data_IF_391661675368
#
_entry.id   IF_391661675368
#
_cell.length_a   1.000
_cell.length_b   1.000
_cell.length_c   1.000
_cell.angle_alpha   90.00
_cell.angle_beta   90.00
_cell.angle_gamma   90.00
#
_symmetry.space_group_name_H-M   'P 1'
#
loop_
_entity.id
_entity.type
_entity.pdbx_description
1 polymer ?
#
# COMPACT_ATOMS: atom_id res chain seq x y z
N UNK A 1 -24.00 -16.67 17.30
CA UNK A 1 -23.33 -15.74 17.04
C UNK A 1 -22.72 -15.32 16.17
N UNK A 2 -22.70 -14.49 14.83
CA UNK A 2 -22.39 -14.72 13.82
C UNK A 2 -20.77 -14.96 13.03
N UNK A 3 -20.06 -16.15 12.73
CA UNK A 3 -18.90 -16.05 12.99
C UNK A 3 -18.39 -15.35 11.38
N UNK A 4 -17.45 -14.10 11.92
CA UNK A 4 -16.63 -13.12 11.01
C UNK A 4 -15.10 -13.56 11.00
N UNK A 5 -14.80 -15.31 11.34
CA UNK A 5 -13.45 -15.37 11.90
C UNK A 5 -12.53 -15.42 10.68
N UNK A 6 -13.11 -15.33 9.38
CA UNK A 6 -12.50 -15.30 7.89
C UNK A 6 -12.14 -13.93 7.72
N UNK A 7 -12.36 -13.11 8.47
CA UNK A 7 -11.90 -11.60 8.14
C UNK A 7 -10.58 -11.49 8.99
N UNK A 8 -10.55 -11.93 10.19
CA UNK A 8 -9.67 -11.80 11.30
C UNK A 8 -8.24 -11.81 10.68
N UNK A 9 -7.41 -11.01 11.65
CA UNK A 9 -5.99 -11.14 10.99
C UNK A 9 -5.76 -11.61 12.24
N UNK A 10 -6.25 -12.20 13.53
CA UNK A 10 -5.67 -12.55 14.78
C UNK A 10 -4.55 -13.60 14.75
N UNK A 11 -3.57 -13.39 15.25
CA UNK A 11 -1.85 -13.87 15.21
C UNK A 11 -1.25 -13.94 13.96
N UNK A 12 -1.67 -12.85 13.21
CA UNK A 12 -0.77 -12.34 12.04
C UNK A 12 0.14 -11.00 12.47
N UNK A 13 1.17 -11.13 11.66
CA UNK A 13 2.58 -10.10 11.37
C UNK A 13 2.00 -9.73 9.84
N UNK A 14 2.14 -8.37 9.96
CA UNK A 14 1.93 -8.05 8.78
C UNK A 14 2.91 -6.79 8.43
N UNK A 15 4.14 -6.75 7.72
CA UNK A 15 4.80 -5.32 7.35
C UNK A 15 3.92 -4.51 6.03
N UNK A 16 3.84 -3.21 6.45
CA UNK A 16 3.77 -2.33 5.80
C UNK A 16 4.40 -1.16 5.90
N UNK A 17 4.55 -0.77 4.46
CA UNK A 17 5.60 0.49 4.05
C UNK A 17 5.39 1.77 4.28
N UNK A 18 5.80 2.63 4.60
CA UNK A 18 4.94 4.09 4.49
C UNK A 18 4.07 3.94 5.52
N UNK A 19 4.46 2.78 6.92
CA UNK A 19 3.58 3.28 7.90
C UNK A 19 3.66 4.25 8.99
N UNK A 20 3.85 5.33 8.36
CA UNK A 20 4.73 6.69 9.34
C UNK A 20 3.07 7.65 9.27
N UNK A 21 2.39 7.49 8.24
CA UNK A 21 1.80 8.77 8.48
C UNK A 21 0.25 8.52 6.60
N UNK A 22 -0.83 8.77 7.04
CA UNK A 22 -2.10 8.90 5.95
C UNK A 22 -2.36 7.67 5.86
N UNK A 23 -2.21 6.92 4.33
CA UNK A 23 -2.70 5.94 4.19
C UNK A 23 -2.21 4.39 4.79
N UNK A 24 -0.92 4.66 4.71
CA UNK A 24 -0.09 3.51 5.54
C UNK A 24 -0.45 3.38 7.00
N UNK A 25 -1.05 4.57 7.82
CA UNK A 25 -1.03 4.92 8.93
C UNK A 25 -2.47 3.94 9.17
N UNK A 26 -3.40 4.39 8.48
CA UNK A 26 -4.76 4.07 8.68
C UNK A 26 -5.03 2.30 8.22
N UNK A 27 -4.16 2.09 7.37
CA UNK A 27 -3.67 0.78 7.17
C UNK A 27 -3.68 0.34 8.46
N UNK A 28 -2.33 0.14 8.73
CA UNK A 28 -1.71 -0.36 10.01
C UNK A 28 -3.02 -0.20 11.38
N UNK A 29 -3.38 0.96 11.40
CA UNK A 29 -4.60 0.92 12.34
C UNK A 29 -5.52 0.07 12.26
N UNK A 30 -6.17 -0.28 10.73
CA UNK A 30 -7.06 -0.96 10.71
C UNK A 30 -6.53 -2.63 10.76
N UNK A 31 -5.19 -2.59 10.45
CA UNK A 31 -4.89 -4.64 11.10
C UNK A 31 -4.98 -4.87 11.97
N UNK A 32 -4.51 -3.77 13.29
CA UNK A 32 -4.23 -3.73 14.33
C UNK A 32 -5.79 -3.92 14.93
N UNK A 33 -6.99 -3.54 14.80
CA UNK A 33 -8.41 -3.60 14.85
C UNK A 33 -8.83 -4.50 14.52
N UNK A 34 -8.13 -5.54 13.22
CA UNK A 34 -8.56 -7.02 13.18
C UNK A 34 -7.99 -7.84 13.45
N UNK A 35 -6.80 -7.31 14.54
CA UNK A 35 -5.93 -8.46 15.55
C UNK A 35 -4.86 -8.63 15.37
N UNK A 36 -4.33 -7.90 14.31
CA UNK A 36 -2.97 -7.89 13.67
C UNK A 36 -1.92 -7.29 14.29
N UNK A 37 -0.71 -7.88 14.37
CA UNK A 37 0.19 -7.38 14.80
C UNK A 37 1.10 -6.77 13.43
N UNK A 38 1.50 -5.23 13.77
CA UNK A 38 1.80 -4.55 12.55
C UNK A 38 3.78 -4.54 12.79
N UNK A 39 4.58 -4.30 11.81
CA UNK A 39 6.30 -3.93 11.53
C UNK A 39 6.18 -3.02 10.31
N UNK A 40 5.91 -1.89 11.09
CA UNK A 40 5.83 -0.49 10.35
C UNK A 40 7.11 0.20 9.65
N UNK A 41 6.97 0.28 8.15
CA UNK A 41 8.62 0.27 7.49
C UNK A 41 8.81 1.62 7.08
N UNK A 42 9.66 2.39 7.43
CA UNK A 42 9.60 3.70 6.79
C UNK A 42 10.83 4.72 7.10
N UNK A 43 11.09 5.84 6.46
CA UNK A 43 12.35 6.88 7.21
C UNK A 43 12.07 7.65 7.87
N UNK A 44 10.93 7.70 8.59
CA UNK A 44 10.97 9.01 9.48
C UNK A 44 10.29 8.46 10.86
N UNK A 45 10.10 9.07 11.84
CA UNK A 45 9.44 8.48 13.20
C UNK A 45 7.99 7.95 12.71
N UNK A 46 7.25 7.07 13.43
CA UNK A 46 5.97 5.90 13.51
C UNK A 46 5.40 6.20 14.63
N UNK A 47 6.30 6.92 15.69
CA UNK A 47 5.22 7.13 17.09
C UNK A 47 4.26 6.66 17.50
N UNK A 48 3.78 8.47 16.61
CA UNK A 48 2.07 8.41 16.51
C UNK A 48 1.40 7.03 16.24
N UNK A 49 1.98 6.26 14.93
CA UNK A 49 1.14 5.32 14.51
C UNK A 49 1.37 3.86 15.35
N UNK A 50 2.74 3.84 16.21
CA UNK A 50 2.95 3.31 16.93
C UNK A 50 1.97 2.93 18.10
N UNK A 51 1.67 4.34 18.83
CA UNK A 51 0.60 4.96 19.57
C UNK A 51 -0.68 4.05 19.41
N UNK A 52 -1.28 4.78 17.88
CA UNK A 52 -2.55 4.49 17.82
C UNK A 52 -2.93 2.80 17.75
N UNK A 53 -1.92 2.04 17.61
CA UNK A 53 -1.92 0.57 17.38
C UNK A 53 -1.94 -0.07 18.48
N UNK A 54 -1.04 0.37 19.42
CA UNK A 54 -1.14 0.15 20.96
C UNK A 54 -2.32 0.37 21.40
N UNK A 55 -3.39 1.34 21.48
CA UNK A 55 -4.55 1.82 21.63
C UNK A 55 -5.31 0.57 21.11
N UNK A 56 -5.30 -0.37 19.85
CA UNK A 56 -5.91 -1.61 20.19
C UNK A 56 -5.47 -2.84 20.63
N UNK A 57 -4.24 -2.49 21.40
CA UNK A 57 -4.12 -3.31 22.32
C UNK A 57 -2.71 -4.91 21.38
N UNK A 58 -2.44 -3.95 20.34
CA UNK A 58 -1.36 -5.09 19.35
C UNK A 58 -0.12 -4.09 19.39
N UNK A 59 0.84 -5.49 18.71
CA UNK A 59 1.95 -4.87 18.87
C UNK A 59 2.73 -4.36 17.50
N UNK A 60 3.43 -3.05 17.78
CA UNK A 60 3.82 -2.20 16.66
C UNK A 60 5.22 -2.07 16.78
N UNK A 61 6.11 -2.83 15.96
CA UNK A 61 7.54 -2.80 15.97
C UNK A 61 8.04 -2.03 14.31
N UNK A 62 8.54 -0.57 15.03
CA UNK A 62 9.05 0.06 13.62
C UNK A 62 10.26 0.22 13.02
N UNK A 63 10.43 0.08 11.61
CA UNK A 63 11.99 0.04 11.39
C UNK A 63 11.97 1.07 10.78
N UNK A 64 13.33 1.42 10.20
CA UNK A 64 13.41 2.64 9.63
C UNK A 64 14.50 2.33 8.22
N UNK A 65 13.94 2.55 7.14
CA UNK A 65 14.70 2.62 6.08
C UNK A 65 14.84 3.32 4.87
N UNK A 66 15.21 3.73 4.10
CA UNK A 66 15.26 4.73 2.85
C UNK A 66 15.06 3.72 1.84
N UNK A 67 13.56 3.71 1.63
CA UNK A 67 12.99 2.54 0.06
C UNK A 67 13.62 2.96 -1.11
N UNK A 68 14.41 4.20 -1.67
CA UNK A 68 15.08 4.62 -2.28
C UNK A 68 16.22 3.60 -2.69
N UNK A 69 16.59 3.58 -1.24
CA UNK A 69 17.85 1.81 -1.72
C UNK A 69 16.93 1.06 -1.31
N UNK A 70 16.90 0.65 -2.83
CA UNK A 70 16.41 -0.94 -3.02
C UNK A 70 16.83 -2.17 -2.43
N UNK A 71 18.28 -2.25 -2.05
CA UNK A 71 19.44 -3.08 -1.68
C UNK A 71 19.13 -3.11 0.08
N UNK A 72 19.51 -1.98 0.35
CA UNK A 72 18.90 -1.73 1.74
C UNK A 72 17.66 -2.39 2.09
N UNK A 73 16.50 -2.03 1.40
CA UNK A 73 15.14 -2.30 1.57
C UNK A 73 14.95 -3.72 1.69
N UNK A 74 15.50 -4.50 0.89
CA UNK A 74 15.10 -5.68 0.74
C UNK A 74 15.94 -6.41 1.84
N UNK A 75 17.28 -6.14 2.26
CA UNK A 75 18.37 -6.48 3.01
C UNK A 75 17.66 -6.37 4.63
N UNK A 76 16.20 -5.09 4.76
CA UNK A 76 15.78 -4.96 5.57
C UNK A 76 14.64 -6.07 6.12
N UNK A 77 13.71 -6.51 4.93
CA UNK A 77 12.84 -7.26 4.94
C UNK A 77 12.91 -8.21 5.35
N UNK A 78 14.45 -8.85 4.89
CA UNK A 78 14.72 -10.44 4.93
C UNK A 78 15.41 -10.68 6.35
N UNK A 79 15.73 -9.51 7.14
CA UNK A 79 16.42 -9.30 8.67
C UNK A 79 14.67 -9.25 9.63
N UNK A 80 13.73 -8.37 8.98
CA UNK A 80 12.28 -8.59 9.47
C UNK A 80 11.67 -10.10 9.44
N UNK A 81 12.06 -10.75 8.23
CA UNK A 81 11.67 -11.81 7.82
C UNK A 81 12.23 -13.05 8.73
N UNK A 82 13.70 -12.82 9.18
CA UNK A 82 14.49 -13.74 9.97
C UNK A 82 14.14 -13.50 11.22
N UNK A 83 13.44 -12.81 12.10
CA UNK A 83 13.45 -12.32 13.26
C UNK A 83 12.19 -12.82 13.87
N UNK A 84 11.17 -12.81 12.67
CA UNK A 84 9.96 -13.80 12.44
C UNK A 84 9.47 -13.73 11.76
N UNK A 85 7.46 -14.93 11.57
CA UNK A 85 7.49 -14.84 10.28
C UNK A 85 6.74 -13.96 9.96
N UNK A 86 6.45 -13.56 8.83
CA UNK A 86 5.99 -12.25 8.17
C UNK A 86 4.31 -12.51 7.25
N UNK A 87 3.26 -12.91 7.67
CA UNK A 87 2.13 -13.01 6.64
C UNK A 87 1.86 -12.54 5.41
N UNK A 88 1.88 -11.34 5.87
CA UNK A 88 1.39 -10.47 4.62
C UNK A 88 2.32 -9.03 4.86
N UNK A 89 2.44 -8.52 3.26
CA UNK A 89 3.24 -7.79 3.01
C UNK A 89 2.34 -6.48 2.36
N UNK A 90 2.40 -5.19 2.86
CA UNK A 90 1.50 -3.91 2.20
C UNK A 90 2.03 -3.22 1.50
N UNK A 91 2.69 -3.03 0.17
CA UNK A 91 3.45 -2.29 -0.42
C UNK A 91 2.95 -1.01 -0.60
N UNK A 92 2.77 0.16 0.76
CA UNK A 92 2.08 1.69 0.23
C UNK A 92 2.98 2.51 0.04
N UNK A 93 4.24 2.76 0.90
CA UNK A 93 4.97 3.60 0.15
C UNK A 93 5.28 4.18 -1.29
N UNK A 94 4.83 5.78 -1.24
CA UNK A 94 5.30 6.18 -2.32
C UNK A 94 5.45 7.21 -2.02
N UNK A 95 5.97 8.12 -3.89
CA UNK A 95 6.37 9.14 -3.58
C UNK A 95 5.85 9.92 -4.54
N UNK A 96 5.52 11.40 -4.89
CA UNK A 96 5.10 11.97 -5.92
C UNK A 96 5.97 12.73 -6.12
N UNK A 97 6.10 13.24 -7.50
CA UNK A 97 6.86 14.74 -8.01
C UNK A 97 6.29 15.40 -9.25
N UNK A 98 6.44 16.34 -8.83
CA UNK A 98 4.84 17.14 -10.14
C UNK A 98 6.09 18.51 -10.85
N UNK A 99 5.65 18.62 -12.44
CA UNK A 99 6.55 18.85 -13.06
C UNK A 99 5.30 18.97 -14.49
N UNK A 100 5.63 19.92 -15.19
CA UNK A 100 5.13 19.91 -16.88
C UNK A 100 5.78 18.35 -17.21
N UNK A 101 5.24 18.10 -18.17
CA UNK A 101 6.17 17.06 -18.43
C UNK A 101 7.16 17.08 -19.78
N UNK A 102 7.21 18.38 -20.71
CA UNK A 102 8.40 19.13 -21.15
C UNK A 102 9.59 19.24 -20.44
N UNK A 103 9.17 19.38 -18.99
CA UNK A 103 10.55 19.91 -18.14
C UNK A 103 10.75 19.13 -16.90
N UNK A 104 10.37 17.81 -16.99
CA UNK A 104 10.20 17.18 -16.00
C UNK A 104 11.77 16.40 -15.73
N UNK A 105 12.64 16.72 -14.61
CA UNK A 105 13.71 16.00 -14.96
C UNK A 105 13.67 14.53 -14.58
N UNK A 106 14.64 13.75 -14.99
CA UNK A 106 15.59 12.63 -14.78
C UNK A 106 15.43 12.50 -13.02
N UNK A 107 16.23 13.16 -12.62
CA UNK A 107 16.32 12.82 -11.22
C UNK A 107 14.85 12.48 -10.33
N UNK A 108 14.03 13.25 -10.69
CA UNK A 108 12.33 13.31 -10.42
C UNK A 108 11.95 11.80 -10.84
N UNK A 109 12.29 11.65 -12.39
CA UNK A 109 11.73 10.68 -12.73
C UNK A 109 12.26 9.49 -11.95
N UNK A 110 13.87 8.76 -11.75
CA UNK A 110 14.22 7.99 -10.80
C UNK A 110 13.67 7.98 -9.50
N UNK A 111 13.84 8.81 -8.88
CA UNK A 111 13.38 8.91 -7.40
C UNK A 111 12.22 8.36 -7.43
N UNK A 112 10.96 8.70 -8.25
CA UNK A 112 9.78 7.88 -8.46
C UNK A 112 9.21 6.37 -8.53
N UNK A 113 10.36 6.16 -10.00
CA UNK A 113 10.65 4.66 -9.91
C UNK A 113 11.41 3.89 -9.25
N UNK A 114 12.26 4.26 -8.64
CA UNK A 114 13.00 3.88 -7.96
C UNK A 114 12.25 3.46 -6.59
N UNK A 115 11.51 4.14 -5.51
CA UNK A 115 10.44 4.27 -4.89
C UNK A 115 9.43 3.70 -5.03
N UNK A 116 8.14 4.06 -5.61
CA UNK A 116 7.42 3.32 -5.97
C UNK A 116 6.75 2.66 -7.11
N UNK A 117 8.03 1.64 -7.70
CA UNK A 117 7.79 0.78 -8.46
C UNK A 117 9.21 -0.41 -8.64
N UNK A 118 10.51 -0.06 -8.68
CA UNK A 118 11.70 -0.93 -8.28
C UNK A 118 11.58 -1.32 -6.65
N UNK A 119 11.62 -0.83 -5.63
CA UNK A 119 11.42 -1.06 -4.45
C UNK A 119 10.47 -2.11 -4.17
N UNK A 120 9.09 -1.53 -4.60
CA UNK A 120 8.33 -2.47 -4.36
C UNK A 120 8.21 -3.71 -5.35
N UNK A 121 8.40 -3.54 -6.58
CA UNK A 121 8.80 -5.39 -7.19
C UNK A 121 9.50 -6.18 -6.48
N UNK A 122 11.14 -5.37 -5.80
CA UNK A 122 12.28 -6.06 -4.84
C UNK A 122 11.79 -6.81 -3.60
N UNK A 123 10.80 -5.68 -3.51
CA UNK A 123 10.15 -6.11 -1.43
C UNK A 123 9.12 -7.40 -2.00
N UNK A 124 8.24 -7.29 -3.08
CA UNK A 124 6.99 -8.52 -3.53
C UNK A 124 8.15 -9.60 -4.06
N UNK A 125 9.34 -9.90 -4.08
CA UNK A 125 10.19 -10.74 -4.57
C UNK A 125 11.11 -11.47 -3.56
N UNK A 126 10.99 -10.51 -2.77
CA UNK A 126 11.97 -11.26 -1.10
C UNK A 126 11.25 -11.87 -0.11
N UNK A 127 9.81 -11.24 -0.19
CA UNK A 127 8.36 -11.35 0.39
C UNK A 127 8.27 -13.07 -0.36
N UNK A 128 8.17 -13.09 -1.62
CA UNK A 128 7.56 -14.30 -2.36
C UNK A 128 8.56 -15.56 -2.01
N UNK A 129 10.03 -15.21 -2.40
CA UNK A 129 11.02 -15.66 -2.02
C UNK A 129 10.80 -16.95 -0.96
N UNK A 130 10.65 -16.17 0.08
CA UNK A 130 11.07 -16.69 1.52
C UNK A 130 9.70 -17.61 1.75
N UNK A 131 8.23 -17.67 1.43
CA UNK A 131 7.49 -17.94 1.60
C UNK A 131 7.15 -19.40 0.36
N UNK A 132 7.80 -19.10 -0.87
CA UNK A 132 7.58 -20.26 -1.71
C UNK A 132 9.17 -21.15 -0.78
N UNK A 133 9.91 -20.78 -0.01
CA UNK A 133 11.13 -21.71 0.09
C UNK A 133 10.28 -22.42 1.49
N UNK A 134 9.71 -21.88 2.12
CA UNK A 134 8.87 -22.52 3.31
C UNK A 134 8.01 -23.66 3.06
N UNK A 135 7.70 -23.20 1.81
CA UNK A 135 6.09 -23.93 1.28
C UNK A 135 4.72 -23.24 2.38
N UNK A 136 4.82 -21.88 2.94
CA UNK A 136 4.04 -21.28 3.46
C UNK A 136 3.05 -20.27 2.43
N UNK A 137 1.98 -19.74 3.30
CA UNK A 137 0.62 -19.20 2.09
C UNK A 137 1.43 -17.86 2.26
N UNK A 138 0.84 -17.31 1.98
CA UNK A 138 1.35 -15.29 1.53
C UNK A 138 0.20 -14.60 1.10
N UNK A 139 0.34 -13.40 1.83
CA UNK A 139 -0.89 -12.06 1.16
C UNK A 139 0.15 -10.70 0.84
N UNK A 140 -0.03 -10.25 -0.80
CA UNK A 140 0.78 -9.30 -0.41
C UNK A 140 -0.57 -7.86 -1.01
N UNK A 141 -0.68 -7.26 -0.54
CA UNK A 141 -1.61 -5.95 -1.29
C UNK A 141 -0.54 -4.77 -1.11
N UNK A 142 -0.56 -4.33 -2.98
CA UNK A 142 0.09 -3.23 -3.57
C UNK A 142 -1.09 -2.22 -3.80
N UNK A 143 -0.34 -1.12 -2.95
CA UNK A 143 -1.00 0.26 -2.91
C UNK A 143 -1.00 1.21 -4.32
N UNK A 144 -1.73 0.92 -5.15
CA UNK A 144 -1.43 1.16 -6.81
C UNK A 144 -2.33 3.34 -6.56
N UNK A 145 -3.11 3.34 -7.40
CA UNK A 145 -4.13 4.57 -7.59
C UNK A 145 -5.06 4.68 -8.53
N UNK A 146 -5.47 5.92 -8.56
CA UNK A 146 -6.58 5.68 -10.38
C UNK A 146 -6.05 6.53 -11.15
N UNK A 147 -4.77 6.81 -11.00
CA UNK A 147 -3.62 6.78 -11.77
C UNK A 147 -2.28 5.42 -12.72
N UNK A 148 -3.40 4.24 -12.10
CA UNK A 148 -3.26 3.08 -12.55
C UNK A 148 -4.29 2.78 -13.56
N UNK A 149 -5.42 3.94 -13.89
CA UNK A 149 -6.32 3.56 -14.87
C UNK A 149 -6.58 5.02 -15.80
N UNK A 150 -5.84 6.20 -15.58
CA UNK A 150 -5.99 7.36 -15.62
C UNK A 150 -5.29 7.79 -16.35
N UNK A 151 -4.61 8.91 -17.03
CA UNK A 151 -3.50 9.68 -17.24
C UNK A 151 -3.61 10.86 -16.29
N UNK A 152 -2.70 11.02 -15.22
CA UNK A 152 -2.21 12.49 -14.82
C UNK A 152 -1.44 13.65 -15.24
N UNK A 153 -2.25 14.78 -14.49
CA UNK A 153 -1.50 15.77 -15.29
C UNK A 153 -0.30 16.53 -14.23
N UNK A 154 0.97 16.49 -15.02
CA UNK A 154 2.31 17.18 -14.36
C UNK A 154 2.45 15.72 -13.26
N UNK A 155 2.50 14.48 -13.28
CA UNK A 155 2.61 13.71 -12.46
C UNK A 155 3.31 12.52 -13.35
N UNK A 156 4.32 12.80 -14.13
CA UNK A 156 4.78 11.35 -15.56
C UNK A 156 5.13 10.47 -15.00
N UNK A 157 6.44 10.47 -14.38
CA UNK A 157 6.70 9.30 -13.10
C UNK A 157 5.92 8.52 -12.20
N UNK A 158 4.79 9.23 -11.48
CA UNK A 158 4.16 8.83 -10.84
C UNK A 158 2.74 7.96 -11.62
N UNK A 159 2.13 8.69 -12.54
CA UNK A 159 1.39 7.55 -13.61
C UNK A 159 1.89 6.04 -13.70
N UNK A 160 3.41 6.17 -14.61
CA UNK A 160 4.25 5.35 -15.12
C UNK A 160 4.47 4.70 -14.15
N UNK A 161 4.67 4.66 -12.80
CA UNK A 161 4.76 4.00 -11.62
C UNK A 161 3.68 2.79 -11.06
N UNK A 162 2.41 3.61 -10.90
CA UNK A 162 0.82 3.29 -10.92
C UNK A 162 0.61 2.46 -12.33
N UNK A 163 0.79 2.56 -13.20
CA UNK A 163 0.19 1.38 -14.04
C UNK A 163 1.15 0.19 -13.82
N UNK A 164 2.47 0.43 -14.03
CA UNK A 164 3.64 -0.59 -13.57
C UNK A 164 2.76 -1.58 -12.33
N UNK A 165 2.95 -0.66 -11.20
CA UNK A 165 1.82 -1.66 -10.00
C UNK A 165 1.22 -2.68 -10.56
N UNK A 166 0.19 -2.21 -11.33
CA UNK A 166 -0.65 -3.34 -11.77
C UNK A 166 0.03 -4.24 -12.58
N UNK A 167 0.86 -4.07 -13.27
CA UNK A 167 1.50 -4.83 -14.13
C UNK A 167 1.96 -6.23 -13.28
N UNK A 168 2.98 -5.60 -12.14
CA UNK A 168 3.81 -6.58 -11.16
C UNK A 168 2.29 -7.20 -10.74
N UNK A 169 1.55 -6.56 -9.96
CA UNK A 169 0.44 -7.24 -9.35
C UNK A 169 0.18 -7.83 -9.65
N UNK A 170 -0.14 -8.66 -11.07
CA UNK A 170 -0.78 -9.35 -12.15
C UNK A 170 0.13 -10.04 -12.40
N UNK A 171 1.43 -10.02 -13.02
CA UNK A 171 2.54 -10.81 -13.31
C UNK A 171 2.71 -11.96 -11.82
N UNK A 172 2.91 -11.31 -10.73
CA UNK A 172 3.37 -12.20 -9.15
C UNK A 172 1.86 -12.71 -9.09
N UNK A 173 0.84 -12.54 -9.71
CA UNK A 173 -0.66 -13.00 -9.13
C UNK A 173 -0.73 -14.43 -10.01
N UNK A 174 0.06 -14.33 -11.18
CA UNK A 174 -0.10 -15.30 -12.31
C UNK A 174 0.75 -16.44 -11.75
N UNK A 175 2.03 -15.86 -11.14
CA UNK A 175 2.72 -17.41 -10.88
C UNK A 175 2.81 -17.74 -9.21
N UNK A 176 2.00 -17.20 -8.66
CA UNK A 176 2.63 -17.53 -7.18
C UNK A 176 1.59 -18.08 -6.55
N UNK A 177 -0.02 -17.95 -7.71
CA UNK A 177 -1.04 -18.18 -6.78
C UNK A 177 -1.31 -19.84 -6.96
N UNK A 178 -0.62 -20.53 -7.67
CA UNK A 178 -0.84 -22.00 -7.07
C UNK A 178 -0.08 -22.42 -5.94
N UNK A 179 0.98 -21.59 -5.51
CA UNK A 179 2.00 -21.85 -4.52
C UNK A 179 0.83 -21.04 -3.20
N UNK A 180 -0.33 -21.01 -3.11
CA UNK A 180 -1.36 -20.08 -2.27
C UNK A 180 -0.67 -18.57 -1.56
N UNK A 181 0.28 -17.96 -2.30
CA UNK A 181 0.03 -16.09 -2.44
C UNK A 181 -0.78 -15.71 -2.91
N UNK A 182 -1.06 -14.78 -2.41
CA UNK A 182 -2.48 -13.89 -3.20
C UNK A 182 -1.63 -12.32 -3.60
N UNK A 183 -1.67 -12.27 -4.06
CA UNK A 183 -1.17 -10.79 -4.87
C UNK A 183 -1.83 -10.32 -5.29
N UNK A 184 -2.83 -8.74 -4.57
CA UNK A 184 -3.43 -7.86 -5.40
C UNK A 184 -3.54 -6.47 -4.67
N UNK A 185 -4.18 -5.42 -5.52
CA UNK A 185 -3.74 -4.08 -5.38
C UNK A 185 -5.42 -3.55 -5.18
N UNK A 186 -4.68 -2.27 -3.93
CA UNK A 186 -6.03 -1.30 -3.60
C UNK A 186 -5.51 0.05 -4.37
N UNK A 187 -6.60 0.45 -4.98
CA UNK A 187 -6.47 1.87 -5.95
C UNK A 187 -6.86 2.61 -5.19
N UNK A 188 -6.89 3.31 -4.37
CA UNK A 188 -7.02 4.47 -3.63
C UNK A 188 -7.80 6.02 -4.46
N UNK A 189 -8.69 6.41 -4.46
CA UNK A 189 -9.18 7.94 -4.46
C UNK A 189 -8.70 9.04 -4.08
N UNK A 190 -9.08 10.33 -4.52
CA UNK A 190 -8.69 11.10 -3.19
C UNK A 190 -8.68 10.91 -2.22
N UNK A 191 -7.68 10.90 -1.16
CA UNK A 191 -7.63 10.10 0.29
C UNK A 191 -7.01 12.03 0.91
N UNK A 192 -7.44 12.22 1.65
CA UNK A 192 -6.56 13.35 2.63
C UNK A 192 -5.23 13.26 3.39
N UNK A 193 -4.14 13.44 2.99
CA UNK A 193 -3.02 12.80 3.13
C UNK A 193 -1.74 14.29 2.76
N UNK A 194 -0.83 14.00 3.01
CA UNK A 194 0.52 15.37 2.80
C UNK A 194 0.68 15.23 1.33
N UNK A 195 0.36 13.66 0.50
CA UNK A 195 0.63 14.30 -0.89
C UNK A 195 -1.06 14.85 -1.78
N UNK A 196 -1.77 14.88 -0.51
CA UNK A 196 -2.86 15.68 -1.86
C UNK A 196 -2.74 17.33 -0.85
N UNK A 197 -2.11 17.56 -0.28
CA UNK A 197 -2.28 18.68 0.54
C UNK A 197 -2.43 19.83 -0.03
N UNK A 198 -1.36 19.84 -1.14
CA UNK A 198 -1.60 20.99 -2.15
C UNK A 198 -2.48 21.26 -2.68
N UNK A 199 -3.64 20.18 -3.60
CA UNK A 199 -4.69 19.96 -4.02
C UNK A 199 -6.20 20.69 -3.03
N UNK A 200 -5.73 20.29 -1.74
CA UNK A 200 -7.05 20.53 -0.71
C UNK A 200 -6.96 21.99 -0.51
N UNK A 201 -5.61 22.61 -0.57
CA UNK A 201 -5.22 23.90 0.10
C UNK A 201 -5.64 25.03 -1.39
N UNK A 202 -5.82 24.31 -2.62
CA UNK A 202 -6.39 25.18 -3.78
C UNK A 202 -7.75 25.37 -3.49
N UNK A 203 -8.61 26.48 -3.27
CA UNK A 203 -10.24 26.14 -3.21
C UNK A 203 -10.81 25.39 -4.63
N UNK A 204 -10.32 25.66 -5.84
CA UNK A 204 -11.01 25.51 -7.36
C UNK A 204 -10.28 24.16 -7.38
N UNK A 205 -9.03 23.96 -6.92
CA UNK A 205 -8.74 22.01 -7.48
C UNK A 205 -9.78 21.36 -6.79
N UNK A 206 -10.25 22.06 -5.08
CA UNK A 206 -10.78 21.39 -4.25
C UNK A 206 -12.24 20.95 -4.94
N UNK A 207 -13.03 21.98 -5.16
CA UNK A 207 -13.84 22.68 -6.07
C UNK A 207 -14.39 20.93 -7.03
N UNK A 208 -13.62 21.30 -7.96
CA UNK A 208 -13.19 20.40 -9.16
C UNK A 208 -13.38 19.37 -9.30
N UNK A 209 -12.36 18.52 -7.89
CA UNK A 209 -12.02 17.47 -7.45
C UNK A 209 -13.33 16.57 -6.83
N UNK A 210 -14.03 17.50 -5.78
CA UNK A 210 -15.61 16.95 -5.53
C UNK A 210 -16.77 17.31 -6.01
N UNK A 211 -16.59 17.60 -6.89
CA UNK A 211 -17.66 17.79 -8.14
C UNK A 211 -17.92 16.59 -9.09
N UNK A 212 -16.74 16.05 -9.49
CA UNK A 212 -16.47 14.88 -10.00
C UNK A 212 -16.69 13.69 -9.19
N UNK A 213 -15.84 13.85 -7.92
CA UNK A 213 -16.68 12.65 -6.94
C UNK A 213 -18.21 12.15 -6.41
N UNK A 214 -18.40 11.20 -6.82
CA UNK A 214 -19.51 10.88 -6.87
C UNK A 214 -20.51 11.03 -5.16
N UNK A 215 -19.49 10.56 -3.95
CA UNK A 215 -19.41 10.64 -2.79
C UNK A 215 -19.33 11.72 -1.96
N UNK A 216 -19.04 13.12 -3.08
CA UNK A 216 -18.58 14.14 -2.72
C UNK A 216 -17.84 14.77 -1.35
N UNK A 217 -17.30 13.97 -1.22
CA UNK A 217 -16.23 14.29 0.15
C UNK A 217 -15.13 13.41 -0.80
N UNK A 218 -14.03 13.90 0.00
CA UNK A 218 -12.38 13.26 0.43
C UNK A 218 -12.66 12.06 0.77
N UNK A 219 -11.98 11.62 0.59
CA UNK A 219 -11.72 10.07 0.95
C UNK A 219 -10.67 10.35 2.60
N UNK A 220 -11.08 9.48 3.65
CA UNK A 220 -10.03 9.48 4.68
C UNK A 220 -9.47 8.35 4.46
N UNK A 221 -7.62 8.24 5.62
CA UNK A 221 -6.73 6.75 5.74
C UNK A 221 -7.43 5.69 6.13
N UNK A 222 -8.74 6.12 6.86
CA UNK A 222 -9.57 4.72 7.14
C UNK A 222 -10.56 3.88 6.20
N UNK A 223 -10.69 4.99 5.58
CA UNK A 223 -12.02 4.52 4.25
C UNK A 223 -10.84 3.04 3.98
N UNK A 224 -9.63 3.03 3.53
CA UNK A 224 -9.02 2.18 2.56
C UNK A 224 -8.41 1.07 3.71
N UNK A 225 -8.35 0.95 5.11
CA UNK A 225 -8.12 0.03 5.79
C UNK A 225 -8.95 -1.07 5.97
N UNK A 226 -9.88 -1.35 5.53
CA UNK A 226 -11.24 -2.19 5.45
C UNK A 226 -10.96 -3.20 3.90
N UNK A 227 -10.59 -2.87 2.99
CA UNK A 227 -10.01 -2.80 1.78
C UNK A 227 -8.85 -4.31 2.17
N UNK A 228 -7.75 -2.95 2.68
CA UNK A 228 -6.76 -3.70 2.97
C UNK A 228 -6.88 -5.20 3.88
N UNK A 229 -8.12 -4.71 5.04
CA UNK A 229 -7.76 -5.91 6.06
C UNK A 229 -8.60 -7.36 4.98
N UNK A 230 -9.64 -6.87 4.54
CA UNK A 230 -10.25 -7.97 3.64
C UNK A 230 -9.05 -8.32 2.65
N UNK A 231 -8.49 -7.95 2.05
CA UNK A 231 -7.22 -8.50 1.09
C UNK A 231 -6.20 -9.46 2.05
N UNK A 232 -6.10 -9.19 2.86
CA UNK A 232 -5.05 -9.80 3.89
C UNK A 232 -5.52 -11.26 4.65
N UNK A 233 -7.06 -10.87 4.73
CA UNK A 233 -7.56 -11.88 5.40
C UNK A 233 -7.97 -13.15 4.60
N UNK A 234 -8.58 -14.10 5.37
CA UNK A 234 -8.97 -15.86 4.32
C UNK A 234 -10.26 -15.29 4.15
N UNK A 235 -10.59 -14.29 3.99
CA UNK A 235 -12.22 -13.70 3.30
C UNK A 235 -11.80 -13.64 1.36
N UNK A 236 -10.70 -13.05 1.54
CA UNK A 236 -9.94 -12.89 -0.22
C UNK A 236 -9.35 -14.35 -0.47
N UNK A 237 -9.43 -15.55 -0.24
CA UNK A 237 -8.83 -16.58 -0.36
C UNK A 237 -8.66 -16.93 -2.01
N UNK A 238 -9.44 -16.68 -3.06
CA UNK A 238 -9.86 -16.97 -4.05
C UNK A 238 -9.63 -15.61 -4.56
N UNK A 239 -8.92 -14.50 -4.23
CA UNK A 239 -9.27 -13.65 -5.10
C UNK A 239 -7.34 -13.26 -5.48
N UNK A 240 -6.90 -13.23 -6.85
CA UNK A 240 -5.38 -13.05 -7.36
C UNK A 240 -5.37 -12.36 -8.45
N UNK A 241 -4.50 -11.32 -8.71
CA UNK A 241 -4.26 -10.11 -9.68
C UNK A 241 -5.40 -8.75 -9.61
N UNK A 242 -6.51 -9.12 -8.13
CA UNK A 242 -7.76 -8.00 -8.43
C UNK A 242 -6.93 -6.78 -7.66
N UNK A 243 -7.60 -5.55 -8.63
CA UNK A 243 -7.62 -4.32 -8.19
C UNK A 243 -8.73 -3.54 -7.50
N UNK A 244 -8.96 -3.18 -6.55
CA UNK A 244 -10.07 -2.96 -5.66
C UNK A 244 -10.06 -1.33 -5.57
N UNK A 245 -10.79 -0.63 -6.41
CA UNK A 245 -11.30 0.86 -6.22
C UNK A 245 -11.96 1.08 -4.82
N UNK A 246 -11.24 1.72 -4.47
CA UNK A 246 -11.84 2.80 -2.74
C UNK A 246 -11.66 4.21 -3.19
N UNK A 247 -11.87 4.77 -4.09
CA UNK A 247 -12.44 6.14 -4.57
C UNK A 247 -13.73 7.16 -4.57
N UNK A 248 -14.55 6.79 -3.68
CA UNK A 248 -15.63 7.12 -3.55
C UNK A 248 -16.47 7.28 -5.23
N UNK A 249 -16.54 6.19 -5.87
CA UNK A 249 -17.10 5.96 -7.25
C UNK A 249 -16.58 6.96 -8.18
N UNK A 250 -14.99 7.76 -8.09
CA UNK A 250 -14.25 8.35 -9.47
C UNK A 250 -14.37 7.59 -10.60
N UNK A 251 -14.24 6.20 -10.60
CA UNK A 251 -14.37 5.35 -11.54
C UNK A 251 -15.15 4.92 -12.11
N UNK A 252 -16.24 5.31 -11.43
CA UNK A 252 -17.78 4.60 -11.83
C UNK A 252 -18.55 5.32 -12.85
N UNK A 253 -17.43 6.56 -13.23
CA UNK A 253 -18.43 7.66 -14.16
C UNK A 253 -16.98 7.85 -15.23
#
# INVERSE_FOLDING_TARGET
MTDFSAFSLEGKRIAVTGANTGIGQGIAVAIARAGGAVVGIGRSSMDETAALVAEQGRAFEPVRVDLSDTSAAVAMLEQVMADGPVDGLVNNAGIIRRADAVDFSEADWDAVLDTNLKSLFFLCQAYGRSRLAARLPGRIVNIASLLSFQGGIRVPSYTASKHGVLGITRLLANEWAAQGINVNAIAPGYIETNNTEALRSDPERTRGILDRIPAKRWGAAEDIGGAAVFLLALASAYMHGAVVPVDGGWLAR
#
